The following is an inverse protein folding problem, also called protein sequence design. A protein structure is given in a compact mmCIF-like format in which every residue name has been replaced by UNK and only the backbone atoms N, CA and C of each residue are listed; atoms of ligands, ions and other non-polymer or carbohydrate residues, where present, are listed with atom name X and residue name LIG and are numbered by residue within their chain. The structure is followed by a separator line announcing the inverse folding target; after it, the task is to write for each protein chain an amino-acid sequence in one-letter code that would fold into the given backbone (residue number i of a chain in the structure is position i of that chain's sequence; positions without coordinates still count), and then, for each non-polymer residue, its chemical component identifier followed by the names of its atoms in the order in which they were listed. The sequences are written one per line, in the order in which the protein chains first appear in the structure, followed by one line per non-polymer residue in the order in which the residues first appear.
data_IF_992818504019
#
_entry.id   IF_992818504019
#
_cell.length_a   1.000
_cell.length_b   1.000
_cell.length_c   1.000
_cell.angle_alpha   90.00
_cell.angle_beta   90.00
_cell.angle_gamma   90.00
#
_symmetry.space_group_name_H-M   'P 1'
#
loop_
_entity.id
_entity.type
_entity.pdbx_description
1 polymer ?
#
# COMPACT_ATOMS: atom_id res chain seq x y z
N UNK A 1 -13.86 -4.05 4.37
CA UNK A 1 -14.90 -4.70 3.05
C UNK A 1 -14.13 -5.46 2.27
N UNK A 2 -14.56 -6.76 1.61
CA UNK A 2 -13.90 -7.91 1.23
C UNK A 2 -13.07 -7.35 -0.06
N UNK A 3 -12.54 -8.01 -0.50
CA UNK A 3 -11.22 -7.65 -2.05
C UNK A 3 -10.88 -8.74 -2.23
N UNK A 4 -11.14 -8.78 -3.64
CA UNK A 4 -10.53 -9.91 -4.54
C UNK A 4 -9.42 -10.15 -5.40
N UNK A 5 -9.30 -10.40 -6.83
CA UNK A 5 -7.82 -10.28 -7.25
C UNK A 5 -8.32 -8.91 -8.34
N UNK A 6 -9.21 -8.53 -8.25
CA UNK A 6 -9.60 -7.33 -8.50
C UNK A 6 -9.79 -5.98 -8.22
N UNK A 7 -9.51 -6.11 -6.63
CA UNK A 7 -9.94 -5.21 -6.03
C UNK A 7 -10.81 -4.99 -4.88
N UNK A 8 -11.43 -4.05 -3.98
CA UNK A 8 -12.36 -3.54 -3.38
C UNK A 8 -13.74 -4.53 -4.44
N UNK A 9 -14.83 -5.70 -3.52
CA UNK A 9 -16.09 -5.93 -3.99
C UNK A 9 -16.99 -4.84 -3.88
N UNK A 10 -17.21 -3.98 -4.60
CA UNK A 10 -18.03 -2.50 -5.04
C UNK A 10 -19.25 -3.38 -4.36
N UNK A 11 -19.86 -4.32 -4.89
CA UNK A 11 -21.58 -5.02 -4.64
C UNK A 11 -21.87 -4.92 -2.99
N UNK A 12 -20.31 -5.41 -2.47
CA UNK A 12 -20.53 -5.89 -1.06
C UNK A 12 -20.31 -4.46 -0.26
N UNK A 13 -21.08 -3.27 -0.64
CA UNK A 13 -20.58 -1.71 0.14
C UNK A 13 -21.89 -1.13 0.60
N UNK A 14 -22.21 -1.59 1.69
CA UNK A 14 -23.44 -1.08 2.44
C UNK A 14 -24.28 -0.14 1.60
N UNK A 15 -25.23 0.15 1.09
CA UNK A 15 -26.18 1.30 0.62
C UNK A 15 -26.32 2.43 1.41
N UNK A 16 -26.00 2.52 2.92
CA UNK A 16 -26.12 3.82 3.78
C UNK A 16 -24.32 4.10 3.87
N UNK A 17 -23.61 3.54 2.91
CA UNK A 17 -22.26 3.67 3.09
C UNK A 17 -21.92 6.15 2.70
N UNK A 18 -21.24 6.79 3.50
CA UNK A 18 -21.01 8.05 2.92
C UNK A 18 -19.75 8.12 2.12
N UNK A 19 -18.91 7.22 3.44
CA UNK A 19 -17.56 7.41 2.71
C UNK A 19 -16.77 6.16 2.69
N UNK A 20 -16.33 5.87 1.36
CA UNK A 20 -15.27 4.88 1.24
C UNK A 20 -13.87 5.43 0.78
N UNK A 21 -13.20 4.82 1.85
CA UNK A 21 -11.39 4.64 1.80
C UNK A 21 -10.68 3.48 0.88
N UNK A 22 -9.91 3.54 0.11
CA UNK A 22 -9.54 2.99 -0.66
C UNK A 22 -7.87 2.99 -0.84
N UNK A 23 -7.51 2.16 -1.33
CA UNK A 23 -5.62 2.01 -1.77
C UNK A 23 -6.08 1.88 -2.95
N UNK A 24 -6.10 2.50 -4.29
CA UNK A 24 -6.25 1.82 -5.46
C UNK A 24 -5.38 1.00 -6.35
N UNK A 25 -4.41 1.97 -5.93
CA UNK A 25 -3.10 1.84 -6.94
C UNK A 25 -2.08 0.29 -6.31
N UNK A 26 -2.17 0.36 -5.00
CA UNK A 26 -1.65 -0.93 -4.27
C UNK A 26 -2.60 -1.18 -3.23
N UNK A 27 -3.36 -1.53 -2.74
CA UNK A 27 -4.01 -2.27 -2.00
C UNK A 27 -3.48 -2.99 -0.74
N UNK A 28 -3.40 -2.35 0.57
CA UNK A 28 -2.90 -2.74 1.81
C UNK A 28 -3.86 -3.52 2.42
N UNK A 29 -3.45 -4.72 2.64
CA UNK A 29 -2.27 -5.68 2.96
C UNK A 29 -1.70 -6.38 1.16
N UNK A 30 -2.70 -6.64 0.96
CA UNK A 30 -2.43 -7.67 -0.03
C UNK A 30 -1.79 -7.37 -1.08
N UNK A 31 -2.02 -6.10 -1.25
CA UNK A 31 -0.63 -5.96 -2.62
C UNK A 31 -1.49 -5.83 -4.29
N UNK A 32 -2.73 -5.99 -4.24
CA UNK A 32 -3.31 -5.87 -5.35
C UNK A 32 -3.98 -4.44 -6.57
N UNK A 33 -3.46 -4.65 -7.18
CA UNK A 33 -4.35 -2.94 -8.12
C UNK A 33 -5.67 -3.49 -7.99
N UNK A 34 -6.58 -2.25 -8.25
CA UNK A 34 -7.61 -2.46 -7.82
C UNK A 34 -8.09 -2.01 -9.97
N UNK A 35 -8.80 -2.65 -10.93
CA UNK A 35 -8.91 -3.10 -12.19
C UNK A 35 -9.67 -1.83 -12.52
N UNK A 36 -9.32 -1.37 -13.40
CA UNK A 36 -10.23 0.10 -14.35
C UNK A 36 -11.68 -0.55 -14.46
N UNK A 37 -12.14 -1.75 -14.73
CA UNK A 37 -13.51 -1.89 -14.59
C UNK A 37 -14.09 -1.75 -13.29
N UNK A 38 -13.04 -2.15 -12.03
CA UNK A 38 -13.62 -2.53 -10.13
C UNK A 38 -13.84 -0.56 -9.84
N UNK A 39 -12.93 -0.18 -10.55
CA UNK A 39 -12.70 1.36 -10.39
C UNK A 39 -14.02 2.17 -11.18
N UNK A 40 -14.26 2.14 -12.28
CA UNK A 40 -15.62 2.61 -12.52
C UNK A 40 -16.50 2.33 -11.89
N UNK A 41 -16.85 0.69 -11.07
CA UNK A 41 -17.63 0.52 -10.77
C UNK A 41 -17.96 1.11 -9.84
N UNK A 42 -17.11 1.25 -8.53
CA UNK A 42 -16.53 2.16 -7.44
C UNK A 42 -17.22 4.34 -7.96
N UNK A 43 -17.00 4.41 -8.88
CA UNK A 43 -17.38 5.69 -9.15
C UNK A 43 -19.18 6.17 -9.49
N UNK A 44 -18.90 5.21 -10.15
CA UNK A 44 -20.82 4.56 -10.55
C UNK A 44 -21.46 4.78 -9.06
N UNK A 45 -21.14 3.70 -8.62
CA UNK A 45 -21.83 3.28 -7.16
C UNK A 45 -21.40 4.87 -5.87
N UNK A 46 -20.72 5.50 -6.18
CA UNK A 46 -20.29 6.59 -5.57
C UNK A 46 -21.39 7.47 -5.38
N UNK A 47 -21.35 7.79 -7.13
CA UNK A 47 -22.38 8.82 -7.58
C UNK A 47 -23.62 8.79 -7.11
N UNK A 48 -24.57 7.08 -7.35
CA UNK A 48 -25.78 6.96 -7.02
C UNK A 48 -26.37 6.78 -6.20
N UNK A 49 -25.17 6.73 -4.69
CA UNK A 49 -25.13 6.62 -3.27
C UNK A 49 -24.93 8.16 -2.36
N UNK A 50 -24.69 9.16 -3.58
CA UNK A 50 -23.82 10.04 -2.70
C UNK A 50 -23.36 10.05 -1.80
N UNK A 51 -22.26 9.15 -2.06
CA UNK A 51 -20.96 9.10 -1.31
C UNK A 51 -19.55 9.38 -1.88
N UNK A 52 -18.79 9.83 -0.99
CA UNK A 52 -17.20 10.07 -1.16
C UNK A 52 -16.40 9.02 -0.89
N UNK A 53 -15.10 9.10 -2.31
CA UNK A 53 -14.41 8.14 -1.97
C UNK A 53 -13.20 9.18 -1.39
N UNK A 54 -12.75 8.37 -0.25
CA UNK A 54 -11.04 8.66 0.04
C UNK A 54 -9.76 8.12 -0.79
N UNK A 55 -9.40 8.10 -1.85
CA UNK A 55 -7.94 7.37 -2.49
C UNK A 55 -7.10 7.53 -2.07
N UNK A 56 -6.75 6.93 -1.63
CA UNK A 56 -5.06 6.88 -0.62
C UNK A 56 -3.87 6.31 -1.69
N UNK A 57 -3.15 6.73 -2.13
CA UNK A 57 -1.92 6.88 -2.93
C UNK A 57 -1.07 7.19 -2.03
N UNK A 58 -0.63 6.11 -1.72
CA UNK A 58 0.89 6.30 -1.00
C UNK A 58 2.32 5.80 -1.60
N UNK A 59 2.23 5.11 -2.28
CA UNK A 59 3.40 4.26 -3.05
C UNK A 59 3.25 4.05 -4.38
N UNK A 60 2.78 4.80 -5.15
CA UNK A 60 2.26 4.48 -6.64
C UNK A 60 3.17 4.45 -7.54
N UNK A 61 4.86 5.31 -7.21
CA UNK A 61 5.61 5.42 -7.80
C UNK A 61 6.22 4.97 -7.91
N UNK A 62 6.53 3.57 -7.18
CA UNK A 62 7.54 2.74 -6.39
C UNK A 62 6.48 1.17 -8.13
N UNK A 63 5.76 1.47 -8.98
CA UNK A 63 5.67 0.15 -9.58
C UNK A 63 6.34 0.29 -10.78
N UNK A 64 6.78 -1.75 -10.86
CA UNK A 64 7.57 -1.99 -11.31
C UNK A 64 7.81 -2.76 -12.68
N UNK A 65 6.20 -3.13 -13.28
CA UNK A 65 5.29 -3.33 -14.28
C UNK A 65 4.49 -3.29 -15.04
N UNK A 66 4.05 -3.29 -15.79
CA UNK A 66 2.70 -2.83 -16.64
C UNK A 66 2.61 -1.32 -16.92
N UNK A 67 1.15 -1.07 -17.38
CA UNK A 67 0.98 0.25 -17.62
C UNK A 67 0.81 1.54 -16.51
N UNK A 68 1.10 2.46 -16.16
CA UNK A 68 0.66 3.52 -15.18
C UNK A 68 -0.75 3.26 -14.91
N UNK A 69 -1.28 3.40 -14.12
CA UNK A 69 -2.77 2.99 -13.82
C UNK A 69 -3.26 4.46 -13.04
N UNK A 70 -4.48 4.98 -13.79
CA UNK A 70 -4.53 6.18 -13.46
C UNK A 70 -5.43 6.22 -12.40
N UNK A 71 -5.53 7.39 -11.38
CA UNK A 71 -5.76 7.27 -10.19
C UNK A 71 -7.39 7.25 -10.53
N UNK A 72 -8.20 7.12 -8.97
CA UNK A 72 -9.41 7.36 -9.42
C UNK A 72 -10.20 8.72 -9.46
N UNK A 73 -9.47 9.63 -9.05
CA UNK A 73 -9.58 11.05 -8.93
C UNK A 73 -9.14 11.80 -10.43
N UNK A 74 -8.67 11.01 -11.23
CA UNK A 74 -8.53 11.28 -12.89
C UNK A 74 -9.53 10.87 -13.84
N UNK A 75 -10.34 9.72 -12.87
CA UNK A 75 -11.58 9.75 -13.95
C UNK A 75 -12.53 9.64 -13.29
N UNK A 76 -12.50 10.82 -12.07
CA UNK A 76 -13.94 11.22 -11.58
C UNK A 76 -14.37 12.28 -12.04
N UNK A 77 -15.54 11.97 -12.97
CA UNK A 77 -16.19 13.19 -13.74
C UNK A 77 -16.98 13.68 -12.59
N UNK A 78 -17.22 12.99 -11.71
CA UNK A 78 -18.82 13.74 -10.58
C UNK A 78 -17.92 14.47 -9.52
N UNK A 79 -16.69 14.74 -9.42
CA UNK A 79 -16.31 15.09 -8.23
C UNK A 79 -16.30 14.67 -6.89
N UNK A 80 -16.54 12.99 -6.27
CA UNK A 80 -16.51 12.33 -5.49
C UNK A 80 -15.87 11.97 -4.75
N UNK A 81 -14.14 12.24 -5.22
CA UNK A 81 -12.57 11.64 -4.74
C UNK A 81 -12.10 12.73 -4.47
N UNK A 82 -11.68 12.28 -3.32
CA UNK A 82 -10.49 13.08 -2.38
C UNK A 82 -9.30 11.98 -2.72
N UNK A 83 -8.42 12.70 -3.44
CA UNK A 83 -7.17 12.15 -3.38
C UNK A 83 -6.01 12.46 -2.12
N UNK A 84 -5.58 11.48 -1.83
CA UNK A 84 -4.29 11.69 -0.73
C UNK A 84 -3.22 11.09 -1.25
N UNK A 85 -2.11 11.78 -1.33
CA UNK A 85 -0.74 11.73 -1.68
C UNK A 85 0.66 12.00 -0.83
N UNK A 86 1.74 11.37 -0.29
CA UNK A 86 1.96 11.45 0.88
C UNK A 86 4.01 10.84 0.50
N UNK A 87 4.06 12.13 0.87
CA UNK A 87 6.14 11.85 0.75
C UNK A 87 6.96 10.86 1.64
N UNK A 88 5.84 10.59 2.74
CA UNK A 88 5.82 9.25 3.57
C UNK A 88 6.89 8.63 2.87
N UNK A 89 6.80 7.19 1.97
CA UNK A 89 7.15 6.47 1.16
C UNK A 89 8.64 6.60 0.10
N UNK A 90 8.12 7.78 -0.93
CA UNK A 90 8.81 8.54 -1.86
C UNK A 90 9.79 9.26 -1.08
N UNK A 91 10.10 9.86 -0.30
CA UNK A 91 10.89 10.28 0.45
C UNK A 91 11.90 9.53 2.21
N UNK A 92 11.18 10.61 2.91
CA UNK A 92 11.28 9.95 4.57
C UNK A 92 10.00 10.39 5.51
N UNK A 93 9.62 9.32 5.92
CA UNK A 93 8.55 9.34 7.31
C UNK A 93 8.36 10.66 8.07
N UNK A 94 9.45 10.56 8.29
CA UNK A 94 10.20 11.96 9.77
C UNK A 94 9.57 13.48 8.77
N UNK A 95 9.50 14.01 7.52
CA UNK A 95 8.92 15.06 6.52
C UNK A 95 7.81 15.34 6.85
N UNK A 96 7.17 14.16 7.18
CA UNK A 96 5.21 14.22 7.83
C UNK A 96 4.75 15.50 6.81
N UNK A 97 4.82 15.28 5.42
CA UNK A 97 4.59 16.04 4.60
C UNK A 97 3.52 14.79 3.44
N UNK A 98 2.33 15.20 2.71
CA UNK A 98 1.73 15.21 2.07
C UNK A 98 0.77 16.27 1.35
N UNK A 99 0.04 15.91 0.80
CA UNK A 99 -1.52 16.65 -0.15
C UNK A 99 -2.65 16.03 -0.38
N UNK A 100 -3.41 16.75 -0.57
CA UNK A 100 -4.91 16.26 -1.00
C UNK A 100 -5.00 17.65 -2.10
N UNK A 101 -5.78 16.39 -2.91
CA UNK A 101 -6.82 17.07 -4.16
C UNK A 101 -8.12 16.56 -3.57
N UNK A 102 -9.21 18.13 -3.85
CA UNK A 102 -9.94 17.52 -3.43
C UNK A 102 -10.84 18.57 -4.36
N UNK A 103 -12.28 18.25 -4.54
CA UNK A 103 -13.08 18.68 -4.90
C UNK A 103 -13.64 19.75 -5.00
N UNK A 104 -13.85 20.97 -6.15
CA UNK A 104 -13.89 22.25 -5.47
C UNK A 104 -14.99 23.08 -4.09
N UNK A 105 -16.43 22.04 -4.36
CA UNK A 105 -17.25 21.87 -3.16
C UNK A 105 -16.47 21.97 -1.98
N UNK A 106 -15.34 21.13 -1.90
CA UNK A 106 -15.30 20.57 -0.17
C UNK A 106 -14.00 21.22 0.00
N UNK A 107 -13.03 22.60 -0.88
CA UNK A 107 -11.95 23.20 -1.02
C UNK A 107 -11.87 24.29 0.84
N UNK A 108 -13.35 24.95 0.34
CA UNK A 108 -13.47 25.87 1.85
C UNK A 108 -13.29 25.28 3.05
N UNK A 109 -14.16 23.72 3.20
CA UNK A 109 -14.77 23.33 4.48
C UNK A 109 -12.86 22.21 5.18
N UNK A 110 -12.21 21.96 4.00
CA UNK A 110 -11.44 21.37 3.58
C UNK A 110 -9.92 22.28 4.35
N UNK A 111 -9.83 23.82 3.91
CA UNK A 111 -9.09 24.65 4.35
C UNK A 111 -9.04 24.95 5.88
N UNK A 112 -10.66 24.83 6.12
CA UNK A 112 -11.31 25.73 7.72
C UNK A 112 -11.05 24.70 8.62
N UNK A 113 -10.83 23.00 8.30
CA UNK A 113 -10.85 21.93 9.36
C UNK A 113 -8.89 22.02 9.47
N UNK A 114 -8.76 22.39 8.40
CA UNK A 114 -6.77 21.95 8.36
C UNK A 114 -6.14 23.24 9.14
N UNK A 115 -6.88 24.26 9.09
CA UNK A 115 -6.91 25.53 10.15
C UNK A 115 -7.09 25.20 11.45
N UNK A 116 -8.52 24.35 11.85
CA UNK A 116 -8.19 24.19 12.98
C UNK A 116 -7.39 23.15 13.60
N UNK A 117 -7.34 22.15 12.94
CA UNK A 117 -6.55 21.04 13.70
C UNK A 117 -5.05 21.42 13.41
N UNK A 118 -4.57 22.53 12.75
CA UNK A 118 -3.13 22.48 12.76
C UNK A 118 -2.32 23.60 12.45
N UNK A 119 -3.20 24.18 12.03
CA UNK A 119 -3.27 25.89 11.73
C UNK A 119 -2.12 25.70 9.74
N UNK A 120 -1.10 25.77 10.07
CA UNK A 120 -0.44 25.03 9.11
C UNK A 120 0.95 24.00 9.14
N UNK A 121 1.40 22.96 8.31
CA UNK A 121 2.53 22.43 8.41
C UNK A 121 3.92 23.27 8.40
N UNK A 122 4.91 22.44 8.83
CA UNK A 122 5.96 23.71 8.86
C UNK A 122 6.59 24.57 7.55
N UNK A 123 6.51 25.65 7.09
CA UNK A 123 6.44 26.26 6.38
C UNK A 123 8.14 26.02 5.57
N UNK A 124 9.36 25.88 6.84
CA UNK A 124 10.49 25.65 5.87
C UNK A 124 11.08 24.35 5.38
N UNK A 125 10.06 23.34 5.85
CA UNK A 125 10.33 21.84 5.18
C UNK A 125 9.34 21.83 3.83
N UNK A 126 8.21 22.41 3.64
CA UNK A 126 7.60 22.86 2.63
C UNK A 126 8.60 23.44 1.73
N UNK A 127 8.89 24.28 1.63
CA UNK A 127 10.04 25.11 0.93
C UNK A 127 11.36 24.67 0.41
N UNK A 128 11.74 23.33 1.21
CA UNK A 128 12.72 22.55 1.03
C UNK A 128 12.41 21.74 -0.66
N UNK A 129 10.90 21.12 0.53
CA UNK A 129 10.77 19.88 -0.72
C UNK A 129 10.20 20.44 -1.96
N UNK A 130 9.53 21.79 -1.89
CA UNK A 130 9.71 22.30 -3.10
C UNK A 130 10.52 22.48 -4.05
N UNK A 131 11.86 23.66 -3.29
CA UNK A 131 13.12 23.53 -4.12
C UNK A 131 13.69 22.28 -4.59
N UNK A 132 13.61 20.99 -3.61
CA UNK A 132 13.80 19.71 -4.47
C UNK A 132 13.64 19.19 -5.02
N UNK A 133 11.94 18.88 -5.73
CA UNK A 133 10.85 18.95 -6.54
C UNK A 133 11.68 19.97 -7.83
N UNK A 134 11.36 21.17 -7.69
CA UNK A 134 11.78 22.34 -8.76
C UNK A 134 13.10 22.11 -9.98
N UNK A 135 14.19 21.84 -8.71
CA UNK A 135 15.68 21.49 -9.30
C UNK A 135 15.63 19.81 -9.70
N UNK A 136 15.16 19.05 -9.76
CA UNK A 136 14.38 17.86 -10.31
C UNK A 136 15.28 16.77 -9.61
N UNK A 137 15.78 17.24 -8.37
CA UNK A 137 16.37 16.23 -7.33
C UNK A 137 15.21 15.15 -7.04
N UNK A 138 13.82 15.72 -6.43
CA UNK A 138 13.04 14.05 -6.64
C UNK A 138 12.85 13.61 -7.88
N UNK A 139 12.73 13.77 -8.56
CA UNK A 139 12.83 13.28 -10.37
C UNK A 139 13.81 11.65 -10.21
N UNK A 140 15.18 12.62 -9.97
CA UNK A 140 16.10 11.56 -9.51
C UNK A 140 16.35 10.59 -8.82
N UNK A 141 16.18 11.24 -7.65
CA UNK A 141 15.60 9.97 -6.15
C UNK A 141 14.68 8.59 -6.43
N UNK A 142 13.20 9.26 -7.24
CA UNK A 142 12.23 8.12 -7.27
C UNK A 142 13.11 7.63 -8.49
N UNK A 143 13.70 7.60 -9.21
CA UNK A 143 14.30 6.84 -10.19
C UNK A 143 15.61 5.61 -9.86
N UNK A 144 15.81 6.29 -9.04
CA UNK A 144 17.48 5.26 -8.11
C UNK A 144 16.65 4.80 -6.88
N UNK A 145 15.41 4.86 -6.22
CA UNK A 145 14.82 4.16 -5.39
C UNK A 145 14.19 3.58 -6.14
N UNK A 146 12.96 3.20 -7.31
CA UNK A 146 12.32 2.35 -8.11
C UNK A 146 13.64 1.23 -8.49
N UNK A 147 14.55 1.82 -8.97
CA UNK A 147 15.26 0.29 -9.29
C UNK A 147 16.08 -0.47 -8.24
N UNK A 148 16.29 0.29 -6.85
CA UNK A 148 16.45 -0.63 -5.97
C UNK A 148 15.48 -1.30 -5.36
N UNK A 149 14.04 -0.86 -5.22
CA UNK A 149 13.14 -1.73 -5.00
C UNK A 149 12.59 -2.39 -6.17
N UNK A 150 12.71 -2.79 -6.92
CA UNK A 150 12.34 -3.77 -8.05
C UNK A 150 13.36 -4.51 -7.79
N UNK A 151 14.81 -4.31 -7.67
CA UNK A 151 15.68 -5.16 -7.16
C UNK A 151 15.42 -6.14 -6.24
N UNK A 152 14.70 -5.52 -4.92
CA UNK A 152 14.10 -6.65 -3.54
C UNK A 152 13.45 -6.91 -3.79
N UNK A 153 12.34 -6.60 -4.33
CA UNK A 153 10.75 -7.11 -4.53
C UNK A 153 11.18 -8.51 -5.82
N UNK A 154 12.23 -8.24 -6.22
CA UNK A 154 12.50 -9.74 -7.81
C UNK A 154 12.82 -10.51 -6.67
N UNK A 155 13.85 -10.20 -5.96
CA UNK A 155 14.94 -11.18 -5.28
C UNK A 155 13.81 -11.62 -3.90
N UNK A 156 12.32 -11.10 -3.12
CA UNK A 156 11.86 -11.78 -2.46
C UNK A 156 11.05 -12.24 -2.96
N UNK A 157 10.05 -12.29 -4.21
CA UNK A 157 9.46 -12.70 -5.13
C UNK A 157 9.83 -14.28 -5.64
N UNK A 158 11.43 -14.23 -6.08
CA UNK A 158 11.60 -15.18 -6.55
C UNK A 158 11.96 -16.29 -5.35
N UNK A 159 12.76 -15.27 -4.44
CA UNK A 159 12.88 -16.41 -3.32
C UNK A 159 11.31 -17.41 -2.85
N UNK A 160 10.33 -16.49 -2.65
CA UNK A 160 9.22 -17.48 -2.13
C UNK A 160 9.06 -18.19 -2.65
N UNK A 161 8.50 -18.18 -4.00
CA UNK A 161 8.49 -19.43 -5.05
C UNK A 161 9.55 -20.18 -5.36
N UNK A 162 10.82 -19.90 -5.15
CA UNK A 162 11.80 -21.18 -5.14
C UNK A 162 11.90 -22.09 -3.83
N UNK A 163 11.87 -21.09 -2.74
CA UNK A 163 12.85 -22.05 -1.29
C UNK A 163 10.96 -21.95 -0.05
N UNK A 164 10.31 -21.35 -0.63
CA UNK A 164 9.16 -21.47 0.71
C UNK A 164 7.64 -22.19 -0.13
N UNK A 165 7.88 -22.67 -1.65
CA UNK A 165 6.79 -23.07 -2.25
C UNK A 165 5.82 -24.09 -1.42
N UNK A 166 6.38 -25.10 -0.84
CA UNK A 166 5.29 -25.68 0.09
C UNK A 166 4.44 -25.01 1.44
N UNK A 167 5.29 -23.49 1.54
CA UNK A 167 4.65 -23.26 2.89
C UNK A 167 3.51 -21.98 2.80
N UNK A 168 4.40 -21.01 1.87
CA UNK A 168 4.04 -19.22 1.20
C UNK A 168 3.57 -19.37 -0.15
N UNK A 169 2.54 -18.73 -0.19
CA UNK A 169 2.10 -18.39 -1.75
C UNK A 169 1.82 -17.06 -1.98
N UNK A 170 2.85 -16.35 -2.51
CA UNK A 170 3.31 -14.63 -2.90
C UNK A 170 1.79 -14.09 -3.88
N UNK A 171 1.38 -13.09 -3.19
CA UNK A 171 0.02 -12.65 -3.32
C UNK A 171 0.90 -12.06 -5.31
N UNK A 172 0.17 -11.81 -6.21
CA UNK A 172 0.72 -11.41 -7.35
C UNK A 172 0.67 -9.76 -7.37
N UNK A 173 1.82 -8.90 -6.79
CA UNK A 173 1.84 -7.53 -6.64
C UNK A 173 2.80 -7.17 -7.90
N UNK A 174 3.06 -5.72 -8.97
CA UNK A 174 4.01 -5.21 -9.57
C UNK A 174 4.16 -3.59 -8.98
N UNK A 175 3.95 -3.83 -7.46
CA UNK A 175 4.04 -2.50 -7.16
C UNK A 175 4.72 -2.15 -5.61
N UNK A 176 4.85 -1.38 -4.80
CA UNK A 176 4.96 -1.01 -3.48
C UNK A 176 6.05 -1.38 -3.17
N UNK A 177 6.55 -1.39 -1.77
CA UNK A 177 7.41 -1.55 -0.57
C UNK A 177 7.10 -2.50 0.09
N UNK A 178 5.97 -3.75 0.23
CA UNK A 178 5.69 -4.84 0.61
C UNK A 178 5.70 -5.59 -0.55
N UNK A 179 5.67 -7.50 -0.05
CA UNK A 179 4.75 -8.25 -0.50
C UNK A 179 4.13 -9.13 0.19
N UNK A 180 2.83 -9.39 0.23
CA UNK A 180 2.35 -10.18 0.99
C UNK A 180 2.59 -11.71 -0.28
N UNK A 181 2.01 -12.89 1.22
CA UNK A 181 2.41 -13.80 0.97
C UNK A 181 0.97 -14.82 2.10
N UNK A 182 0.44 -15.22 1.07
CA UNK A 182 -0.81 -16.52 1.90
C UNK A 182 0.43 -17.64 2.29
N UNK A 183 -0.34 -18.33 3.38
CA UNK A 183 0.41 -19.73 4.25
C UNK A 183 -0.65 -20.59 4.04
N UNK A 184 -0.99 -21.14 3.08
CA UNK A 184 -2.28 -22.40 2.69
C UNK A 184 -2.69 -23.69 3.52
N UNK A 185 -1.15 -23.91 3.87
CA UNK A 185 -0.53 -25.37 4.62
C UNK A 185 -0.66 -24.86 6.29
N UNK A 186 -0.93 -23.47 7.21
CA UNK A 186 -0.52 -23.55 7.85
C UNK A 186 -1.61 -23.21 8.37
N UNK A 187 -1.57 -23.30 10.11
CA UNK A 187 -2.68 -23.06 10.45
C UNK A 187 -2.54 -22.01 11.20
N UNK A 188 -3.39 -20.81 11.91
CA UNK A 188 -3.16 -19.45 12.09
C UNK A 188 -2.51 -19.51 13.78
N UNK A 189 -2.45 -20.85 14.80
CA UNK A 189 -1.40 -21.29 15.21
C UNK A 189 -0.05 -21.50 14.93
N UNK A 190 0.33 -22.38 13.85
CA UNK A 190 1.07 -22.93 13.31
C UNK A 190 1.95 -21.56 12.82
N UNK A 191 1.42 -20.76 11.98
CA UNK A 191 1.59 -19.50 11.41
C UNK A 191 2.66 -18.86 12.66
N UNK A 192 1.59 -18.46 13.76
CA UNK A 192 1.93 -17.38 15.17
C UNK A 192 3.24 -18.33 15.22
N UNK A 193 3.90 -19.64 15.67
CA UNK A 193 4.84 -20.01 16.30
C UNK A 193 6.03 -19.59 15.27
N UNK A 194 5.48 -19.80 14.15
CA UNK A 194 6.66 -19.46 12.84
C UNK A 194 7.32 -18.49 13.03
N UNK A 195 6.42 -17.23 13.02
CA UNK A 195 7.00 -15.72 13.25
C UNK A 195 7.29 -15.50 14.56
N UNK A 196 7.14 -16.62 15.71
CA UNK A 196 7.54 -16.01 16.87
C UNK A 196 9.03 -16.00 17.09
N UNK A 197 9.56 -17.68 16.22
CA UNK A 197 10.82 -18.38 16.09
C UNK A 197 11.71 -17.17 15.33
N UNK A 198 10.96 -16.47 14.17
CA UNK A 198 11.79 -15.98 13.07
C UNK A 198 11.81 -14.21 13.63
N UNK A 199 11.15 -13.63 14.79
CA UNK A 199 11.30 -12.93 15.86
C UNK A 199 12.53 -13.18 16.17
N UNK A 200 13.05 -13.83 17.07
CA UNK A 200 13.78 -14.69 18.30
C UNK A 200 15.00 -15.00 17.21
N UNK A 201 14.94 -14.83 15.74
CA UNK A 201 15.89 -15.00 14.94
C UNK A 201 16.70 -13.42 14.54
N UNK A 202 15.68 -12.32 14.73
CA UNK A 202 16.51 -11.46 14.24
C UNK A 202 15.02 -11.19 13.15
N UNK A 203 14.25 -11.30 12.94
CA UNK A 203 13.87 -11.64 11.82
C UNK A 203 12.40 -11.06 11.98
N UNK A 204 11.80 -9.88 12.05
CA UNK A 204 10.40 -9.28 11.94
C UNK A 204 9.52 -9.28 11.10
N UNK A 205 8.25 -9.92 11.00
CA UNK A 205 7.39 -10.11 9.91
C UNK A 205 5.90 -9.96 10.77
N UNK A 206 5.17 -9.21 9.66
CA UNK A 206 3.99 -8.99 10.34
C UNK A 206 2.56 -10.40 9.71
N UNK A 207 1.88 -10.53 10.35
CA UNK A 207 0.90 -11.58 9.97
C UNK A 207 -0.12 -10.84 9.27
N UNK A 208 -0.86 -11.42 8.11
CA UNK A 208 -1.91 -10.75 7.62
C UNK A 208 -2.81 -10.67 8.46
N UNK A 209 -3.46 -11.37 9.59
CA UNK A 209 -4.19 -11.23 10.44
C UNK A 209 -4.52 -10.05 11.70
N UNK A 210 -3.06 -9.44 11.36
CA UNK A 210 -3.08 -7.63 12.03
C UNK A 210 -3.76 -6.91 11.24
N UNK A 211 -4.52 -6.86 10.19
CA UNK A 211 -5.29 -6.62 9.52
C UNK A 211 -6.50 -6.79 8.94
N UNK A 212 -6.78 -7.71 9.48
CA UNK A 212 -8.39 -8.30 9.59
C UNK A 212 -9.42 -7.11 10.91
N UNK A 213 -10.35 -7.23 9.87
CA UNK A 213 -11.54 -6.65 10.69
C UNK A 213 -12.77 -7.72 10.56
N UNK A 214 -13.42 -8.39 11.64
CA UNK A 214 -14.16 -8.84 11.52
C UNK A 214 -13.85 -10.53 11.28
N UNK A 215 -14.41 -11.04 10.29
CA UNK A 215 -13.74 -12.93 10.24
C UNK A 215 -12.56 -12.60 9.60
N UNK A 216 -11.60 -13.70 10.25
CA UNK A 216 -10.18 -13.97 10.48
C UNK A 216 -10.12 -14.28 8.50
N UNK A 217 -8.83 -13.53 7.76
CA UNK A 217 -8.69 -13.96 6.71
C UNK A 217 -7.77 -15.55 6.64
N UNK A 218 -7.54 -15.68 5.48
CA UNK A 218 -6.51 -16.84 5.25
C UNK A 218 -5.32 -16.76 5.77
N UNK A 219 -4.62 -17.52 6.57
CA UNK A 219 -2.81 -16.75 7.10
C UNK A 219 -2.51 -16.59 6.19
N UNK A 220 -1.19 -15.47 6.50
CA UNK A 220 -0.85 -15.19 5.98
C UNK A 220 0.64 -14.06 6.20
N UNK A 221 1.66 -13.94 5.57
CA UNK A 221 2.45 -12.75 6.06
C UNK A 221 2.53 -11.50 5.16
N UNK A 222 3.23 -10.70 5.67
CA UNK A 222 3.41 -9.12 4.96
C UNK A 222 4.90 -9.12 5.18
N UNK A 223 5.77 -8.98 4.39
CA UNK A 223 7.46 -8.89 4.01
C UNK A 223 7.61 -7.11 3.43
N UNK A 224 7.81 -6.29 4.52
CA UNK A 224 8.32 -5.04 4.03
C UNK A 224 9.68 -4.71 3.55
N UNK A 225 9.90 -4.53 2.69
CA UNK A 225 11.19 -4.35 2.01
C UNK A 225 11.96 -2.71 1.57
N UNK A 226 11.14 -1.78 2.15
CA UNK A 226 11.48 -0.97 2.00
C UNK A 226 12.61 0.34 2.62
N UNK A 227 12.70 -0.55 3.94
CA UNK A 227 14.08 0.01 5.14
C UNK A 227 15.05 -0.93 4.92
N UNK A 228 15.20 -2.52 4.06
CA UNK A 228 16.44 -3.71 4.59
C UNK A 228 17.11 -3.03 3.52
N UNK A 229 18.87 -2.99 3.97
CA UNK A 229 19.88 -3.14 2.79
C UNK A 229 19.16 -4.52 1.89
N UNK A 230 19.82 -4.25 0.47
CA UNK A 230 19.29 -5.25 -0.40
C UNK A 230 20.19 -6.65 -0.21
N UNK A 231 21.77 -5.97 0.40
CA UNK A 231 22.06 -7.42 0.88
C UNK A 231 21.91 -7.87 1.81
N UNK A 232 21.24 -7.73 3.20
CA UNK A 232 20.46 -8.51 3.97
C UNK A 232 19.52 -9.69 3.56
N UNK A 233 18.76 -9.04 2.72
CA UNK A 233 17.61 -10.03 2.15
C UNK A 233 17.38 -11.87 2.25
N UNK A 234 18.59 -11.92 1.59
CA UNK A 234 19.14 -13.15 1.43
C UNK A 234 18.88 -14.14 2.66
N UNK A 235 20.08 -13.60 3.60
CA UNK A 235 20.30 -13.94 4.77
C UNK A 235 18.84 -13.69 5.88
N UNK A 236 18.05 -12.74 5.52
CA UNK A 236 16.81 -12.94 6.30
C UNK A 236 15.84 -13.73 5.78
N UNK A 237 15.80 -13.65 4.61
CA UNK A 237 15.06 -14.95 4.35
C UNK A 237 15.32 -16.73 4.69
N UNK A 238 16.41 -16.83 4.44
CA UNK A 238 17.05 -17.85 4.62
C UNK A 238 16.66 -18.19 6.15
N UNK A 239 16.59 -17.35 7.18
CA UNK A 239 16.35 -17.27 8.65
C UNK A 239 15.41 -17.34 8.65
N UNK A 240 14.05 -16.78 8.02
CA UNK A 240 12.70 -16.91 7.99
C UNK A 240 12.10 -18.24 7.33
N UNK A 241 12.78 -18.78 6.88
CA UNK A 241 12.85 -20.22 5.52
C UNK A 241 13.09 -21.65 7.24
N UNK A 242 14.36 -21.36 7.79
CA UNK A 242 14.51 -22.25 8.93
C UNK A 242 13.53 -22.47 10.03
N UNK A 243 12.74 -21.37 10.55
CA UNK A 243 11.45 -21.21 11.26
C UNK A 243 10.64 -21.77 10.44
N UNK A 244 10.13 -22.24 9.29
CA UNK A 244 9.13 -23.36 8.74
C UNK A 244 9.82 -24.58 8.81
N UNK A 245 10.65 -25.03 9.20
CA UNK A 245 11.03 -26.67 9.38
C UNK A 245 11.51 -27.37 10.88
N UNK A 246 11.94 -25.88 11.76
CA UNK A 246 11.38 -26.58 12.96
C UNK A 246 10.79 -26.09 14.06
#
# INVERSE_FOLDING_TARGET
MPVDDQGLVVEAIPPRTRLVYVTPSHQFPLGMAMSLPRRLALLAWAERHDAAVVEDDYDSEFRYGGRPIEPLQTLDGSGRVIYVGSFSKTLLPTLRLGFLVVPASLVAAVRRAKFLADWHTPLPTQAALADFIDQGYFARHLRKMRATYQQRHQQIVESLDDRFADHLKPVPSAAGLHVAATAPASTPEELRAVLGRASAAGVEVQPLSMFDVGQPSQPGIVLGYGAIPTADIEEGLSRLRRCFDG
#
